data_IF_373158404345
#
_entry.id   IF_373158404345
#
_cell.length_a   1.000
_cell.length_b   1.000
_cell.length_c   1.000
_cell.angle_alpha   90.00
_cell.angle_beta   90.00
_cell.angle_gamma   90.00
#
_symmetry.space_group_name_H-M   'P 1'
#
loop_
_entity.id
_entity.type
_entity.pdbx_description
1 polymer ?
#
# COMPACT_ATOMS: atom_id res chain seq x y z
N UNK A 1 -2.16 20.60 18.70
CA UNK A 1 -1.83 20.90 17.06
C UNK A 1 -2.98 20.79 16.41
N UNK A 2 -3.51 21.54 15.40
CA UNK A 2 -4.90 21.46 14.76
C UNK A 2 -4.82 21.67 13.09
N UNK A 3 -3.21 21.45 12.29
CA UNK A 3 -3.75 21.85 10.78
C UNK A 3 -3.42 20.93 9.79
N UNK A 4 -3.55 19.97 10.71
CA UNK A 4 -3.93 18.91 9.47
C UNK A 4 -5.06 18.26 9.47
N UNK A 5 -5.94 18.90 7.91
CA UNK A 5 -7.01 18.54 7.82
C UNK A 5 -7.39 17.56 6.78
N UNK A 6 -8.61 16.74 7.45
CA UNK A 6 -9.19 15.66 6.61
C UNK A 6 -10.87 16.17 5.91
N UNK A 7 -10.99 15.90 4.86
CA UNK A 7 -12.45 15.72 4.01
C UNK A 7 -12.95 14.26 3.86
N UNK A 8 -12.21 13.29 3.48
CA UNK A 8 -12.61 12.04 2.78
C UNK A 8 -12.12 11.32 4.73
N UNK A 9 -11.86 10.12 3.93
CA UNK A 9 -10.76 9.07 4.63
C UNK A 9 -9.45 9.17 5.21
N UNK A 10 -8.76 9.94 3.91
CA UNK A 10 -7.40 10.35 3.28
C UNK A 10 -6.85 11.48 3.47
N UNK A 11 -6.09 12.16 4.07
CA UNK A 11 -4.96 13.19 4.23
C UNK A 11 -3.84 12.79 4.07
N UNK A 12 -2.70 13.56 3.48
CA UNK A 12 -1.22 13.63 3.13
C UNK A 12 -1.02 14.14 4.28
N UNK A 13 0.27 13.94 5.26
CA UNK A 13 0.46 14.79 6.18
C UNK A 13 2.61 14.65 6.17
N UNK A 14 3.21 15.31 6.75
CA UNK A 14 4.85 16.09 6.74
C UNK A 14 5.02 17.05 7.91
N UNK A 15 6.00 16.86 8.69
CA UNK A 15 6.53 17.99 9.50
C UNK A 15 7.93 17.47 9.77
N UNK A 16 8.73 18.44 9.91
CA UNK A 16 10.06 18.70 10.15
C UNK A 16 10.56 18.31 11.41
N UNK A 17 9.29 18.07 12.36
CA UNK A 17 9.96 17.32 14.18
C UNK A 17 8.73 16.22 13.97
N UNK A 18 9.01 15.45 14.83
CA UNK A 18 8.37 14.42 15.66
C UNK A 18 7.02 14.17 16.21
N UNK A 19 6.18 13.73 15.44
CA UNK A 19 4.66 14.00 15.38
C UNK A 19 3.94 12.70 15.72
N UNK A 20 3.04 12.84 16.78
CA UNK A 20 2.16 11.80 17.54
C UNK A 20 0.66 11.71 17.07
N UNK A 21 0.07 10.82 16.65
CA UNK A 21 -1.52 10.95 16.47
C UNK A 21 -2.40 10.41 16.99
N UNK A 22 -1.65 9.70 18.26
CA UNK A 22 -1.85 8.54 19.20
C UNK A 22 -3.15 9.17 20.09
N UNK A 23 -3.12 10.36 20.48
CA UNK A 23 -3.88 11.12 21.19
C UNK A 23 -5.40 11.88 20.47
N UNK A 24 -5.38 11.46 19.06
CA UNK A 24 -6.40 12.16 17.63
C UNK A 24 -7.79 11.43 18.33
N UNK A 25 -7.90 10.09 18.92
CA UNK A 25 -9.03 9.50 19.13
C UNK A 25 -9.13 10.24 20.51
N UNK A 26 -9.06 10.79 21.59
CA UNK A 26 -9.05 11.21 22.53
C UNK A 26 -9.08 12.50 22.23
N UNK A 27 -8.61 13.44 21.58
CA UNK A 27 -9.16 15.08 21.87
C UNK A 27 -9.72 15.64 20.16
N UNK A 28 -9.31 14.31 19.35
CA UNK A 28 -10.68 14.80 17.75
C UNK A 28 -11.49 13.44 17.98
N UNK A 29 -11.60 12.62 19.00
CA UNK A 29 -12.73 11.70 18.26
C UNK A 29 -12.21 10.82 16.74
N UNK A 30 -11.05 10.65 15.99
CA UNK A 30 -10.92 9.95 15.41
C UNK A 30 -9.60 9.10 15.37
N UNK A 31 -9.67 8.12 15.12
CA UNK A 31 -8.92 6.79 15.22
C UNK A 31 -7.89 7.20 13.93
N UNK A 32 -6.78 7.18 14.02
CA UNK A 32 -6.15 7.23 12.82
C UNK A 32 -4.69 6.70 12.41
N UNK A 33 -4.03 6.40 11.38
CA UNK A 33 -2.96 5.64 11.18
C UNK A 33 -2.08 6.37 10.39
N UNK A 34 -0.82 5.99 9.71
CA UNK A 34 -0.27 6.63 9.51
C UNK A 34 0.77 5.18 7.89
N UNK A 35 0.63 5.68 6.71
CA UNK A 35 0.96 4.87 5.97
C UNK A 35 2.22 5.35 5.03
N UNK A 36 3.26 4.37 4.78
CA UNK A 36 4.71 5.00 4.27
C UNK A 36 4.79 4.28 3.05
N UNK A 37 4.89 3.00 2.75
CA UNK A 37 5.41 1.84 1.53
C UNK A 37 3.93 1.37 1.04
N UNK A 38 3.61 1.12 -0.19
CA UNK A 38 3.28 0.77 -0.69
C UNK A 38 3.01 -0.10 -2.12
N UNK A 39 2.76 -1.37 -2.49
CA UNK A 39 2.76 -2.21 -3.57
C UNK A 39 1.90 -2.06 -4.57
N UNK A 40 1.83 -1.44 -5.72
CA UNK A 40 0.71 -1.91 -7.29
C UNK A 40 0.39 -3.36 -6.96
N UNK A 41 -1.08 -3.26 -7.05
CA UNK A 41 -1.69 -4.70 -7.07
C UNK A 41 -2.90 -4.15 -8.34
N UNK A 42 -3.41 -5.57 -8.69
CA UNK A 42 -4.76 -5.73 -9.65
C UNK A 42 -5.77 -5.64 -8.72
N UNK A 43 -7.01 -5.10 -9.35
CA UNK A 43 -8.23 -5.13 -8.79
C UNK A 43 -8.70 -3.93 -8.06
N UNK A 44 -9.61 -3.89 -7.38
CA UNK A 44 -10.02 -2.67 -6.55
C UNK A 44 -9.74 -2.58 -5.31
N UNK A 45 -10.25 -1.28 -5.32
CA UNK A 45 -9.37 -0.66 -3.72
C UNK A 45 -10.22 -0.28 -2.85
N UNK A 46 -9.88 0.20 -1.92
CA UNK A 46 -10.85 0.39 -0.49
C UNK A 46 -11.90 1.79 -0.76
N UNK A 47 -11.68 2.11 -1.96
CA UNK A 47 -12.64 3.11 -2.76
C UNK A 47 -13.39 2.94 -3.35
N UNK A 48 -14.71 2.26 -3.39
CA UNK A 48 -15.79 1.54 -4.11
C UNK A 48 -16.22 2.22 -5.31
N UNK A 49 -14.90 2.80 -6.20
CA UNK A 49 -14.91 3.46 -7.85
C UNK A 49 -13.68 2.02 -8.39
N UNK A 50 -14.56 1.77 -9.27
CA UNK A 50 -14.05 0.93 -10.33
C UNK A 50 -12.78 0.93 -10.80
N UNK A 51 -11.66 0.41 -10.25
CA UNK A 51 -10.24 0.47 -10.94
C UNK A 51 -9.99 -0.56 -10.98
N UNK A 52 -9.03 -0.84 -11.99
CA UNK A 52 -8.26 -2.09 -12.43
C UNK A 52 -6.76 -2.17 -11.91
N UNK A 53 -6.37 -1.53 -11.30
CA UNK A 53 -5.16 -1.63 -10.40
C UNK A 53 -5.50 0.11 -9.05
N UNK A 54 -4.79 -0.76 -7.95
CA UNK A 54 -4.88 -0.38 -6.84
C UNK A 54 -3.21 -0.16 -5.96
N UNK A 55 -2.90 0.94 -4.64
CA UNK A 55 -1.99 0.96 -4.35
C UNK A 55 -2.32 0.44 -3.19
N UNK A 56 -1.65 -0.80 -2.59
CA UNK A 56 -1.54 -1.30 -1.32
C UNK A 56 -1.08 -0.90 -0.02
N UNK A 57 -1.25 -0.09 1.00
CA UNK A 57 -0.70 0.57 1.58
C UNK A 57 -0.06 -0.10 3.00
N UNK A 58 1.44 -0.37 3.22
CA UNK A 58 1.88 -0.55 4.55
C UNK A 58 2.04 0.52 5.51
N UNK A 59 2.05 0.40 6.65
CA UNK A 59 1.59 1.20 7.67
C UNK A 59 3.47 1.40 8.56
N UNK A 60 3.52 2.58 8.97
CA UNK A 60 4.48 3.22 9.03
C UNK A 60 5.73 2.28 10.80
N UNK A 61 4.68 1.98 10.86
CA UNK A 61 6.03 0.02 12.09
C UNK A 61 5.83 -0.98 11.82
N UNK A 62 5.55 -1.39 10.58
CA UNK A 62 5.77 -2.56 9.66
C UNK A 62 7.14 -2.12 8.51
N UNK A 63 7.69 -0.56 8.60
CA UNK A 63 8.26 0.10 7.46
C UNK A 63 9.53 0.60 8.25
N UNK A 64 9.78 0.36 9.56
CA UNK A 64 10.79 1.16 10.12
C UNK A 64 10.83 2.45 11.22
N UNK A 65 9.97 2.49 11.32
CA UNK A 65 8.76 3.46 12.55
C UNK A 65 9.05 2.89 13.87
N UNK A 66 8.36 3.12 15.06
CA UNK A 66 7.48 3.06 16.10
C UNK A 66 7.24 1.73 16.07
N UNK A 67 7.60 0.64 16.84
CA UNK A 67 7.00 -1.03 17.01
C UNK A 67 5.61 -0.29 17.40
N UNK A 68 4.35 -1.12 17.17
CA UNK A 68 3.53 -1.14 17.37
C UNK A 68 2.13 0.26 17.29
N UNK A 69 2.96 1.33 16.69
CA UNK A 69 2.66 2.75 16.62
C UNK A 69 2.38 3.53 15.48
N UNK A 70 1.33 2.91 15.31
CA UNK A 70 0.83 3.32 13.87
C UNK A 70 0.67 4.98 13.49
N UNK A 71 0.41 5.66 15.04
CA UNK A 71 0.07 7.17 14.51
C UNK A 71 1.69 8.06 15.15
N UNK A 72 2.93 7.30 15.24
CA UNK A 72 4.22 8.05 15.66
C UNK A 72 4.86 8.29 14.01
N UNK A 73 5.02 9.77 13.88
CA UNK A 73 5.13 9.92 12.68
C UNK A 73 7.35 10.67 12.66
N UNK A 74 7.97 10.18 12.80
CA UNK A 74 9.29 11.17 13.07
C UNK A 74 9.34 12.09 11.91
N UNK A 75 10.12 12.97 12.42
CA UNK A 75 10.55 14.07 11.46
C UNK A 75 10.67 14.22 9.67
N UNK A 76 10.81 14.58 9.57
CA UNK A 76 10.80 15.05 7.82
C UNK A 76 10.62 13.22 6.97
N UNK A 77 9.40 12.97 7.62
CA UNK A 77 8.72 11.40 7.05
C UNK A 77 7.41 12.37 6.07
N UNK A 78 7.18 12.07 5.08
CA UNK A 78 6.22 12.07 4.20
C UNK A 78 4.83 10.92 4.28
N UNK A 79 3.63 11.02 4.68
CA UNK A 79 2.77 9.85 5.10
C UNK A 79 1.39 10.05 4.68
N UNK A 80 0.71 9.15 4.16
CA UNK A 80 -0.58 8.88 3.93
C UNK A 80 -1.07 8.46 5.44
N UNK A 81 -2.04 9.31 5.99
CA UNK A 81 -3.27 9.16 6.77
C UNK A 81 -4.61 8.81 6.43
N UNK A 82 -5.09 7.78 7.18
CA UNK A 82 -6.13 7.07 7.29
C UNK A 82 -6.93 7.44 8.48
N UNK A 83 -7.88 7.82 8.19
CA UNK A 83 -9.07 7.70 9.55
C UNK A 83 -10.12 6.90 9.25
N UNK A 84 -10.31 5.51 10.76
CA UNK A 84 -10.94 4.73 10.79
C UNK A 84 -12.48 4.93 11.17
N UNK A 85 -12.99 6.07 11.15
CA UNK A 85 -14.33 6.29 11.85
C UNK A 85 -15.76 5.80 11.11
N UNK A 86 -16.14 4.85 12.14
CA UNK A 86 -17.35 4.39 11.33
C UNK A 86 -18.57 4.69 10.59
N UNK A 87 -18.66 6.00 9.85
CA UNK A 87 -19.77 6.89 9.88
C UNK A 87 -19.48 8.23 9.42
N UNK A 88 -19.28 8.03 8.06
CA UNK A 88 -19.41 10.00 6.82
C UNK A 88 -18.50 10.58 6.79
N UNK A 89 -18.23 11.17 5.69
CA UNK A 89 -17.43 11.97 5.56
C UNK A 89 -16.71 13.20 6.95
N UNK A 90 -15.61 12.64 7.16
CA UNK A 90 -14.54 13.09 8.91
C UNK A 90 -14.38 14.11 8.43
N UNK A 91 -15.47 15.28 8.49
CA UNK A 91 -14.58 17.42 8.21
C UNK A 91 -14.00 17.59 9.33
N UNK A 92 -12.72 17.27 9.36
CA UNK A 92 -12.10 17.78 11.00
C UNK A 92 -10.59 18.16 10.65
N UNK A 93 -10.74 18.83 11.46
CA UNK A 93 -8.30 19.04 12.23
C UNK A 93 -8.54 18.00 12.87
N UNK A 94 -7.54 17.32 12.74
CA UNK A 94 -6.86 16.28 13.33
C UNK A 94 -5.85 16.78 14.16
N UNK A 95 -6.12 16.04 15.58
CA UNK A 95 -5.16 16.28 16.65
C UNK A 95 -3.96 15.63 16.66
N UNK A 96 -3.08 16.64 17.09
CA UNK A 96 -1.63 15.78 17.38
C UNK A 96 -0.82 16.40 18.09
N UNK A 97 -0.39 15.50 19.17
CA UNK A 97 0.96 16.14 19.73
C UNK A 97 2.53 16.23 19.03
N UNK A 98 3.14 16.93 19.56
CA UNK A 98 5.00 16.65 19.45
C UNK A 98 5.00 15.22 19.50
N UNK A 99 6.01 14.53 18.76
CA UNK A 99 6.79 12.76 19.71
C UNK A 99 7.40 12.94 20.31
N UNK A 100 7.07 12.14 21.93
CA UNK A 100 8.05 11.77 23.05
C UNK A 100 8.69 10.48 22.69
N UNK A 101 9.19 10.11 21.02
CA UNK A 101 9.93 8.92 21.33
C UNK A 101 10.99 9.61 20.49
N UNK A 102 11.51 10.90 20.23
CA UNK A 102 12.36 11.36 19.90
C UNK A 102 14.19 11.03 20.22
N UNK A 103 14.29 10.38 21.59
CA UNK A 103 15.60 9.58 21.74
C UNK A 103 16.16 8.85 21.00
N UNK A 104 15.99 8.33 19.73
CA UNK A 104 16.16 7.45 18.64
C UNK A 104 15.95 7.72 17.34
N UNK A 105 17.10 7.33 16.42
CA UNK A 105 16.65 7.93 15.22
C UNK A 105 15.47 6.59 14.33
N UNK A 106 14.24 7.23 13.93
CA UNK A 106 13.66 5.91 13.29
C UNK A 106 14.22 6.24 11.60
N UNK A 107 14.34 4.94 10.74
CA UNK A 107 14.94 5.39 9.46
C UNK A 107 13.93 4.37 8.86
N UNK A 108 12.90 5.25 8.04
CA UNK A 108 11.61 4.75 7.34
C UNK A 108 12.24 3.74 6.32
N UNK A 109 11.99 2.60 6.40
CA UNK A 109 12.02 1.66 4.77
C UNK A 109 10.89 2.08 3.41
N UNK A 110 11.49 2.31 2.03
CA UNK A 110 10.18 1.84 1.47
C UNK A 110 9.65 2.87 1.21
N UNK A 111 10.01 3.90 1.55
CA UNK A 111 8.58 5.05 1.77
C UNK A 111 8.34 5.60 -0.03
N UNK A 112 7.46 5.51 -0.27
CA UNK A 112 6.74 5.62 -1.24
C UNK A 112 6.13 7.37 -1.45
N UNK A 113 5.83 7.61 0.01
CA UNK A 113 4.89 9.08 0.29
C UNK A 113 6.73 10.63 0.87
N UNK A 114 6.65 10.74 -0.03
CA UNK A 114 7.60 12.25 0.10
C UNK A 114 6.97 13.49 0.71
N UNK A 115 7.41 14.05 1.38
CA UNK A 115 7.04 15.30 2.45
C UNK A 115 7.40 16.55 2.06
N UNK A 116 6.65 17.73 1.97
CA UNK A 116 6.94 19.52 1.99
C UNK A 116 6.82 19.41 3.47
N UNK A 117 7.85 20.03 3.84
CA UNK A 117 7.68 19.84 5.53
C UNK A 117 8.04 21.46 5.79
N UNK A 118 8.72 22.39 5.10
CA UNK A 118 9.29 23.32 6.07
C UNK A 118 8.56 24.90 5.28
N UNK A 119 8.71 24.34 3.93
CA UNK A 119 7.64 25.52 2.93
C UNK A 119 7.48 25.13 1.72
N UNK A 120 6.52 25.83 1.08
CA UNK A 120 5.81 24.90 -0.33
C UNK A 120 6.87 25.11 -1.15
N UNK A 121 6.49 24.49 -1.88
CA UNK A 121 7.58 24.09 -2.76
C UNK A 121 7.78 23.65 -4.16
N UNK A 122 8.24 23.83 -5.42
CA UNK A 122 8.06 23.05 -6.73
C UNK A 122 7.93 21.70 -6.23
N UNK A 123 7.49 21.03 -6.55
CA UNK A 123 7.40 19.28 -7.17
C UNK A 123 7.68 19.03 -8.63
N UNK A 124 8.82 18.43 -8.95
CA UNK A 124 9.00 17.93 -10.50
C UNK A 124 8.36 16.66 -10.57
N UNK A 125 7.74 16.57 -11.96
CA UNK A 125 6.99 15.73 -11.99
C UNK A 125 7.27 16.06 -13.90
N UNK A 126 6.81 14.71 -14.37
CA UNK A 126 7.30 14.42 -16.27
C UNK A 126 6.08 13.25 -16.45
N UNK A 127 6.24 13.16 -18.06
CA UNK A 127 5.68 11.94 -17.86
C UNK A 127 5.94 10.71 -18.40
N UNK A 128 7.78 10.88 -18.19
CA UNK A 128 8.52 9.49 -17.40
C UNK A 128 8.66 9.14 -16.03
N UNK A 129 8.53 10.37 -15.31
CA UNK A 129 8.71 10.39 -13.92
C UNK A 129 7.61 11.20 -13.18
N UNK A 130 6.45 10.95 -13.17
CA UNK A 130 5.19 11.29 -12.49
C UNK A 130 5.00 11.32 -11.10
N UNK A 131 4.24 12.29 -10.63
CA UNK A 131 3.98 12.29 -9.36
C UNK A 131 2.58 11.61 -8.46
N UNK A 132 2.36 11.57 -7.83
CA UNK A 132 0.78 11.38 -7.62
C UNK A 132 0.08 11.96 -6.00
N UNK A 133 -0.71 12.61 -6.50
CA UNK A 133 -1.19 13.68 -5.73
C UNK A 133 -2.70 13.79 -4.91
N UNK A 134 -3.24 13.33 -3.60
CA UNK A 134 -4.09 13.19 -3.37
C UNK A 134 -5.13 14.92 -3.15
N UNK A 135 -6.17 14.19 -3.81
CA UNK A 135 -7.60 14.85 -4.47
C UNK A 135 -8.49 14.34 -4.31
N UNK A 136 -9.27 14.86 -3.22
CA UNK A 136 -10.67 14.37 -3.09
C UNK A 136 -10.66 13.01 -2.50
N UNK A 137 -9.55 12.54 -1.33
CA UNK A 137 -9.53 11.83 -1.38
C UNK A 137 -8.58 10.57 -2.34
N UNK A 138 -8.71 10.44 -3.52
CA UNK A 138 -8.11 9.68 -4.66
C UNK A 138 -6.75 10.56 -5.08
N UNK A 139 -5.73 9.52 -5.19
CA UNK A 139 -4.16 9.93 -5.56
C UNK A 139 -4.67 9.86 -7.20
N UNK A 140 -4.13 11.27 -7.71
CA UNK A 140 -4.24 11.51 -9.26
C UNK A 140 -2.77 11.74 -9.77
N UNK A 141 -2.52 11.01 -10.95
CA UNK A 141 -0.71 11.04 -11.34
C UNK A 141 -1.28 12.68 -11.98
N UNK A 142 -0.26 13.22 -11.53
CA UNK A 142 0.68 14.85 -12.04
C UNK A 142 1.88 14.55 -13.13
N UNK A 143 2.05 14.54 -14.14
CA UNK A 143 2.94 14.77 -15.48
C UNK A 143 3.87 15.62 -15.71
N UNK A 144 3.53 16.80 -15.07
CA UNK A 144 3.93 18.36 -14.84
C UNK A 144 4.37 18.76 -13.70
N UNK A 145 5.34 19.90 -13.78
CA UNK A 145 5.69 20.61 -12.36
C UNK A 145 4.61 20.93 -12.00
N UNK A 146 4.40 20.79 -10.74
CA UNK A 146 3.60 21.53 -9.64
C UNK A 146 4.08 22.47 -8.46
N UNK A 147 4.16 23.74 -9.71
CA UNK A 147 5.05 25.06 -9.19
C UNK A 147 5.11 25.20 -7.71
N UNK A 148 3.51 25.57 -7.29
CA UNK A 148 3.72 25.33 -5.34
C UNK A 148 2.97 24.40 -5.03
N UNK A 149 3.72 23.13 -4.38
CA UNK A 149 2.94 22.34 -3.84
C UNK A 149 3.12 22.98 -2.34
N UNK A 150 1.85 22.55 -1.23
CA UNK A 150 1.79 22.93 -0.15
C UNK A 150 2.49 22.28 1.02
N UNK A 151 2.78 23.25 2.01
CA UNK A 151 3.54 22.58 2.86
C UNK A 151 2.85 21.82 3.68
N UNK A 152 3.52 20.77 4.77
CA UNK A 152 2.57 20.15 5.93
C UNK A 152 2.13 18.83 4.79
N UNK A 153 2.28 18.87 3.64
CA UNK A 153 1.79 17.82 3.00
C UNK A 153 2.36 16.75 2.76
N UNK A 154 2.12 15.74 1.75
CA UNK A 154 3.21 14.63 0.81
C UNK A 154 2.45 14.11 -0.38
N UNK A 155 3.23 13.60 -1.26
CA UNK A 155 2.86 13.27 -2.59
C UNK A 155 3.42 11.66 -2.78
N UNK A 156 2.37 11.01 -3.44
CA UNK A 156 3.79 9.81 -3.81
C UNK A 156 3.98 9.69 -4.86
N UNK A 157 5.63 8.74 -4.55
CA UNK A 157 5.97 8.02 -5.73
C UNK A 157 5.99 7.19 -5.72
N UNK A 158 6.00 6.42 -7.29
CA UNK A 158 5.75 5.04 -7.44
C UNK A 158 6.83 4.75 -8.33
N UNK A 159 7.33 3.41 -8.53
CA UNK A 159 8.12 2.73 -9.06
C UNK A 159 7.63 3.27 -10.82
N UNK A 160 8.86 3.36 -11.49
CA UNK A 160 8.59 3.20 -12.99
C UNK A 160 7.54 2.46 -13.22
N UNK A 161 6.66 2.50 -14.32
CA UNK A 161 5.89 1.41 -14.67
C UNK A 161 4.15 1.92 -14.33
N UNK A 162 4.20 2.64 -13.10
CA UNK A 162 2.65 2.84 -12.57
C UNK A 162 1.41 3.20 -13.67
N UNK A 163 0.40 2.49 -13.43
CA UNK A 163 -0.70 3.25 -14.18
C UNK A 163 -1.40 4.86 -14.07
N UNK A 164 -2.07 5.16 -14.88
CA UNK A 164 -2.50 6.47 -15.03
C UNK A 164 -3.43 6.94 -14.10
N UNK A 165 -4.24 5.67 -13.33
CA UNK A 165 -5.30 6.18 -12.18
C UNK A 165 -4.99 4.84 -11.29
N UNK A 166 -5.13 5.26 -9.88
CA UNK A 166 -4.61 4.13 -8.78
C UNK A 166 -5.99 4.31 -7.67
N UNK A 167 -6.48 3.65 -7.05
CA UNK A 167 -7.03 3.56 -5.88
C UNK A 167 -6.37 3.08 -4.86
N UNK A 168 -6.66 3.23 -3.80
CA UNK A 168 -5.77 2.54 -2.40
C UNK A 168 -6.75 2.03 -2.10
N UNK A 169 -6.02 0.85 -1.49
CA UNK A 169 -6.24 -0.02 -0.81
C UNK A 169 -5.39 -0.38 0.71
N UNK A 170 -6.11 -1.45 1.58
CA UNK A 170 -5.35 -0.89 3.02
C UNK A 170 -6.24 -2.52 3.59
N UNK A 171 -4.99 -3.43 4.10
CA UNK A 171 -5.60 -4.41 4.65
C UNK A 171 -4.44 -5.42 5.33
N UNK A 172 -4.50 -5.79 6.31
CA UNK A 172 -3.45 -6.93 6.94
C UNK A 172 -3.85 -8.25 6.34
N UNK A 173 -2.84 -9.40 6.58
CA UNK A 173 -3.10 -10.32 5.42
C UNK A 173 -3.64 -11.40 5.93
N UNK A 174 -4.47 -11.62 4.42
CA UNK A 174 -4.53 -13.02 3.99
C UNK A 174 -4.18 -13.02 2.18
N UNK A 175 -3.22 -12.49 2.35
CA UNK A 175 -2.18 -13.16 0.93
C UNK A 175 -2.21 -14.89 1.07
N UNK A 176 -3.47 -15.09 0.59
CA UNK A 176 -3.23 -16.45 -0.38
C UNK A 176 -2.07 -15.75 -1.13
N UNK A 177 -0.72 -16.93 -1.00
CA UNK A 177 0.00 -16.59 -1.98
C UNK A 177 -0.46 -16.50 -3.28
N UNK A 178 -0.93 -15.61 -3.85
CA UNK A 178 -1.28 -15.45 -5.28
C UNK A 178 0.51 -16.21 -6.04
N UNK A 179 -0.04 -17.26 -6.83
CA UNK A 179 1.15 -17.57 -7.42
C UNK A 179 1.47 -16.55 -8.40
N UNK A 180 2.51 -15.61 -7.93
CA UNK A 180 3.02 -15.01 -9.31
C UNK A 180 3.90 -16.17 -10.17
N UNK A 181 3.14 -16.45 -11.27
CA UNK A 181 3.54 -17.07 -12.61
C UNK A 181 4.04 -18.54 -11.75
N UNK A 182 3.32 -19.66 -12.79
CA UNK A 182 4.22 -20.81 -12.80
C UNK A 182 4.88 -20.17 -14.10
N UNK A 183 6.32 -20.09 -13.81
CA UNK A 183 7.29 -19.85 -15.08
C UNK A 183 7.01 -22.00 -15.58
N UNK A 184 6.57 -21.95 -16.59
CA UNK A 184 6.92 -22.91 -17.60
C UNK A 184 8.25 -23.06 -18.08
N UNK A 185 8.93 -23.13 -16.72
CA UNK A 185 10.17 -23.88 -16.79
C UNK A 185 9.56 -24.98 -17.35
N UNK A 186 9.87 -25.35 -18.82
CA UNK A 186 9.92 -26.47 -19.79
C UNK A 186 10.90 -27.33 -19.07
N UNK A 187 11.04 -28.11 -17.85
CA UNK A 187 12.49 -29.05 -17.48
C UNK A 187 11.72 -30.79 -17.92
N UNK A 188 12.31 -30.63 -19.20
CA UNK A 188 12.55 -31.99 -19.55
C UNK A 188 11.29 -32.70 -19.32
N UNK A 189 10.71 -32.69 -20.65
CA UNK A 189 10.12 -34.13 -20.66
C UNK A 189 10.89 -35.20 -20.36
N UNK A 190 10.77 -36.20 -19.41
CA UNK A 190 11.36 -37.66 -18.85
C UNK A 190 10.46 -37.37 -17.84
N UNK A 191 9.50 -38.58 -17.71
CA UNK A 191 8.91 -39.55 -17.00
C UNK A 191 7.81 -40.04 -16.91
N UNK A 192 8.01 -41.52 -16.97
CA UNK A 192 6.26 -41.79 -17.08
C UNK A 192 5.62 -42.11 -15.96
N UNK A 193 5.26 -41.36 -14.95
CA UNK A 193 4.83 -40.92 -13.58
C UNK A 193 3.20 -40.85 -13.85
N UNK A 194 1.87 -42.03 -13.41
CA UNK A 194 0.79 -41.90 -13.18
C UNK A 194 0.29 -41.42 -12.00
N UNK A 195 -0.83 -40.89 -11.91
CA UNK A 195 -1.18 -40.73 -10.40
C UNK A 195 -2.82 -41.07 -10.84
N UNK A 196 -3.61 -41.67 -9.43
CA UNK A 196 -4.71 -42.04 -9.26
C UNK A 196 -5.41 -40.92 -9.32
N UNK A 197 -6.81 -40.75 -8.85
CA UNK A 197 -8.14 -39.64 -8.78
C UNK A 197 -7.62 -39.18 -7.64
N UNK A 198 -7.20 -39.44 -6.43
CA UNK A 198 -6.98 -39.13 -5.26
C UNK A 198 -5.44 -38.47 -5.54
N UNK A 199 -4.66 -38.64 -6.20
CA UNK A 199 -3.62 -37.85 -6.28
C UNK A 199 -2.43 -38.40 -6.38
N UNK A 200 -2.11 -40.09 -5.80
CA UNK A 200 -1.64 -40.69 -5.12
C UNK A 200 -0.33 -41.63 -6.07
N UNK A 201 0.91 -41.33 -6.64
CA UNK A 201 1.12 -42.32 -7.47
C UNK A 201 1.45 -43.53 -7.70
N UNK A 202 1.60 -43.96 -9.21
CA UNK A 202 1.24 -45.25 -9.16
C UNK A 202 2.08 -45.77 -10.19
N UNK A 203 2.78 -46.92 -9.70
CA UNK A 203 4.24 -47.14 -10.85
C UNK A 203 3.92 -48.36 -11.88
N UNK A 204 2.77 -49.01 -11.83
CA UNK A 204 2.25 -49.87 -12.46
C UNK A 204 0.91 -49.76 -12.73
N UNK A 205 0.00 -48.91 -13.55
CA UNK A 205 -1.22 -48.70 -14.01
C UNK A 205 -1.74 -49.55 -14.27
N UNK A 206 -2.98 -49.97 -13.96
CA UNK A 206 -3.99 -51.32 -14.68
C UNK A 206 -4.95 -50.47 -15.38
N UNK A 207 -5.87 -50.89 -15.74
CA UNK A 207 -7.27 -50.61 -16.99
C UNK A 207 -7.43 -49.77 -15.80
N UNK A 208 -8.16 -48.78 -16.43
CA UNK A 208 -8.68 -47.28 -15.30
C UNK A 208 -8.10 -46.07 -15.83
N UNK A 209 -9.07 -44.74 -15.15
CA UNK A 209 -8.63 -43.51 -15.37
C UNK A 209 -7.72 -42.88 -14.39
N UNK A 210 -6.48 -42.19 -14.83
CA UNK A 210 -5.33 -41.46 -14.14
C UNK A 210 -5.21 -40.45 -14.95
N UNK A 211 -4.16 -39.51 -13.83
CA UNK A 211 -3.52 -38.27 -14.16
C UNK A 211 -2.26 -38.61 -14.81
N UNK A 212 -1.66 -38.19 -16.16
CA UNK A 212 -0.61 -38.33 -16.82
C UNK A 212 -0.06 -37.02 -17.09
N UNK A 213 0.97 -36.38 -16.51
CA UNK A 213 1.43 -34.63 -17.32
C UNK A 213 0.28 -33.70 -17.02
N UNK A 214 -0.42 -34.10 -16.15
CA UNK A 214 -1.95 -33.22 -15.94
C UNK A 214 -2.72 -33.50 -16.59
N UNK A 215 -2.93 -34.25 -17.31
CA UNK A 215 -4.18 -34.75 -18.48
C UNK A 215 -4.58 -35.82 -18.06
N UNK A 216 -6.05 -35.93 -17.90
CA UNK A 216 -7.21 -37.43 -17.41
C UNK A 216 -6.77 -38.39 -18.34
N UNK A 217 -6.06 -39.67 -18.28
CA UNK A 217 -6.21 -40.68 -19.57
C UNK A 217 -6.75 -41.97 -18.99
N UNK A 218 -7.29 -42.31 -19.99
CA UNK A 218 -7.49 -43.86 -19.68
C UNK A 218 -6.43 -45.13 -20.51
N UNK A 219 -6.42 -45.71 -19.38
CA UNK A 219 -5.31 -47.22 -19.55
C UNK A 219 -6.23 -48.20 -19.74
N UNK A 220 -6.21 -48.75 -20.90
CA UNK A 220 -7.28 -49.40 -21.49
C UNK A 220 -7.12 -51.09 -21.48
#
# INVERSE_FOLDING_TARGET
IKDAQISNRYTTFAREFDVDFSDCALYGGMRVAAFVSGQIKTGSGDHGETTTHHVRMKSIDLNGGVSDSYAYIPANTGVLLKVFNKTGATSGKLYYTIGEKDNVTYTISNNIMKGVTVSSKPVNASGSSPVYVLQGGIFRKATSTINDFPVHKAYMVLPSGAPAKLSLSFGDDDETTDIESITTDEETKDNDVYYNLNGQRVSNPQKGVYIHNGKKVIIK
#
